data_IF_651037329852
#
_entry.id   IF_651037329852
#
_cell.length_a   1.000
_cell.length_b   1.000
_cell.length_c   1.000
_cell.angle_alpha   90.00
_cell.angle_beta   90.00
_cell.angle_gamma   90.00
#
_symmetry.space_group_name_H-M   'P 1'
#
loop_
_entity.id
_entity.type
_entity.pdbx_description
1 polymer ?
#
# COMPACT_ATOMS: atom_id res chain seq x y z
N UNK A 1 -19.48 -4.34 10.25
CA UNK A 1 -18.62 -4.40 10.55
C UNK A 1 -17.66 -5.77 10.42
N UNK A 2 -17.08 -6.07 9.54
CA UNK A 2 -16.53 -7.64 9.63
C UNK A 2 -15.06 -7.24 8.64
N UNK A 3 -14.21 -6.87 8.52
CA UNK A 3 -13.11 -6.85 7.29
C UNK A 3 -11.76 -7.23 8.13
N UNK A 4 -11.42 -7.31 8.96
CA UNK A 4 -10.15 -8.18 9.91
C UNK A 4 -10.64 -9.87 10.48
N UNK A 5 -11.19 -10.36 10.28
CA UNK A 5 -11.66 -11.81 11.05
C UNK A 5 -11.10 -13.14 10.17
N UNK A 6 -10.48 -13.21 9.20
CA UNK A 6 -10.05 -14.33 8.66
C UNK A 6 -7.95 -14.43 9.03
N UNK A 7 -8.07 -13.84 9.82
CA UNK A 7 -6.49 -14.82 9.97
C UNK A 7 -6.79 -16.34 9.61
N UNK A 8 -5.84 -17.03 9.16
CA UNK A 8 -6.43 -18.54 8.55
C UNK A 8 -5.86 -19.52 9.76
N UNK A 9 -5.61 -19.02 10.79
CA UNK A 9 -5.45 -19.71 12.21
C UNK A 9 -6.06 -19.25 13.28
N UNK A 10 -7.44 -18.24 13.28
CA UNK A 10 -8.00 -19.08 14.64
C UNK A 10 -8.65 -19.75 15.46
N UNK A 11 -7.90 -19.87 16.51
CA UNK A 11 -7.61 -20.75 17.75
C UNK A 11 -8.70 -20.61 18.54
N UNK A 12 -9.09 -21.42 19.64
CA UNK A 12 -9.97 -21.11 20.91
C UNK A 12 -9.59 -20.50 21.87
N UNK A 13 -8.13 -19.59 21.89
CA UNK A 13 -7.62 -19.07 23.08
C UNK A 13 -7.74 -17.63 22.45
N UNK A 14 -7.67 -16.86 20.89
CA UNK A 14 -7.84 -15.98 20.49
C UNK A 14 -8.70 -15.14 21.27
N UNK A 15 -8.60 -14.51 22.28
CA UNK A 15 -9.78 -13.29 23.00
C UNK A 15 -9.81 -12.41 21.71
N UNK A 16 -10.92 -12.41 21.68
CA UNK A 16 -12.12 -11.42 20.83
C UNK A 16 -12.11 -9.81 20.91
N UNK A 17 -10.82 -9.25 20.93
CA UNK A 17 -11.31 -7.57 20.69
C UNK A 17 -11.42 -7.12 20.12
N UNK A 18 -12.15 -6.48 20.13
CA UNK A 18 -12.91 -5.03 19.30
C UNK A 18 -11.66 -4.36 18.42
N UNK A 19 -12.19 -3.84 17.65
CA UNK A 19 -10.93 -2.87 17.03
C UNK A 19 -10.60 -2.15 17.54
N UNK A 20 -11.55 -1.14 18.16
CA UNK A 20 -10.98 -0.49 19.43
C UNK A 20 -10.25 -0.23 20.42
N UNK A 21 -10.16 -1.74 20.86
CA UNK A 21 -9.35 -2.15 21.72
C UNK A 21 -7.83 -2.22 21.41
N UNK A 22 -7.81 -2.72 19.95
CA UNK A 22 -6.62 -3.21 19.27
C UNK A 22 -5.93 -1.58 18.97
N UNK A 23 -7.04 -1.24 18.24
CA UNK A 23 -6.06 0.15 17.57
C UNK A 23 -5.99 1.31 19.34
N UNK A 24 -6.35 1.13 20.40
CA UNK A 24 -5.97 1.43 22.07
C UNK A 24 -4.72 1.05 22.03
N UNK A 25 -4.69 -0.20 22.12
CA UNK A 25 -3.08 -1.22 22.36
C UNK A 25 -2.14 -0.61 21.26
N UNK A 26 -2.17 -0.18 20.03
CA UNK A 26 -1.36 0.15 19.07
C UNK A 26 -1.30 1.28 19.17
N UNK A 27 -2.30 2.19 19.96
CA UNK A 27 -1.73 3.41 19.93
C UNK A 27 -0.38 3.66 21.59
N UNK A 28 -1.02 2.92 22.63
CA UNK A 28 0.38 3.03 23.45
C UNK A 28 1.34 2.17 23.16
N UNK A 29 1.47 1.63 22.07
CA UNK A 29 3.21 1.09 21.58
C UNK A 29 3.49 2.95 21.15
N UNK A 30 3.11 3.30 20.30
CA UNK A 30 3.64 4.76 19.30
C UNK A 30 3.32 5.79 20.24
N UNK A 31 2.68 5.92 22.08
CA UNK A 31 2.42 7.34 23.04
C UNK A 31 4.23 7.26 22.82
N UNK A 32 5.03 6.54 23.59
CA UNK A 32 6.52 6.70 23.89
C UNK A 32 7.15 7.70 22.83
N UNK A 33 6.90 7.34 21.71
CA UNK A 33 7.36 7.97 20.30
C UNK A 33 6.59 9.19 20.09
N UNK A 34 5.64 9.68 20.96
CA UNK A 34 5.01 10.90 20.46
C UNK A 34 5.61 12.40 19.97
N UNK A 35 6.90 12.35 20.06
CA UNK A 35 7.56 13.47 19.71
C UNK A 35 8.19 13.18 18.30
N UNK A 36 8.70 12.32 18.04
CA UNK A 36 8.98 11.48 16.53
C UNK A 36 7.50 11.57 15.95
N UNK A 37 6.94 10.89 16.21
CA UNK A 37 5.68 11.18 15.88
C UNK A 37 4.85 12.35 14.78
N UNK A 38 5.28 13.42 15.72
CA UNK A 38 4.90 14.73 15.50
C UNK A 38 5.68 15.21 14.93
N UNK A 39 6.90 15.15 14.71
CA UNK A 39 8.08 15.39 13.44
C UNK A 39 7.65 14.67 12.36
N UNK A 40 7.41 13.41 12.44
CA UNK A 40 7.34 12.98 11.22
C UNK A 40 5.53 13.09 10.16
N UNK A 41 4.73 13.44 11.36
CA UNK A 41 3.45 14.69 10.74
C UNK A 41 3.98 15.65 10.05
N UNK A 42 4.32 16.50 10.62
CA UNK A 42 5.09 18.03 10.26
C UNK A 42 5.85 17.60 8.76
N UNK A 43 6.42 16.77 8.84
CA UNK A 43 7.51 16.32 7.71
C UNK A 43 6.66 16.01 6.47
N UNK A 44 5.78 15.41 6.79
CA UNK A 44 4.21 14.86 5.61
C UNK A 44 3.60 15.89 5.71
N UNK A 45 3.00 16.74 6.30
CA UNK A 45 2.48 18.06 6.47
C UNK A 45 3.27 18.82 5.06
N UNK A 46 4.86 19.17 5.35
CA UNK A 46 5.34 19.49 4.36
C UNK A 46 5.88 19.52 3.36
N UNK A 47 5.94 18.00 2.82
CA UNK A 47 6.22 17.29 1.72
C UNK A 47 5.07 17.65 0.89
N UNK A 48 3.33 17.31 0.95
CA UNK A 48 2.75 17.43 1.00
C UNK A 48 2.24 18.91 0.20
N UNK A 49 2.49 20.34 0.94
CA UNK A 49 2.73 21.54 0.90
C UNK A 49 3.47 21.79 -0.09
N UNK A 50 4.95 21.54 -0.09
CA UNK A 50 5.90 21.71 -1.52
C UNK A 50 5.25 20.57 -2.45
N UNK A 51 4.75 19.33 -2.55
CA UNK A 51 4.76 18.58 -3.53
C UNK A 51 2.93 19.30 -4.42
N UNK A 52 2.40 20.05 -3.63
CA UNK A 52 1.47 20.95 -4.34
C UNK A 52 2.05 21.98 -5.08
N UNK A 53 2.58 22.49 -4.55
CA UNK A 53 3.39 23.78 -4.82
C UNK A 53 4.40 23.55 -6.37
N UNK A 54 4.95 22.47 -5.96
CA UNK A 54 5.74 22.14 -7.80
C UNK A 54 4.87 22.41 -8.69
N UNK A 55 3.74 22.10 -9.02
CA UNK A 55 2.68 22.10 -10.20
C UNK A 55 2.23 23.74 -10.55
N UNK A 56 2.09 24.46 -9.12
CA UNK A 56 1.71 25.65 -9.30
C UNK A 56 2.70 26.54 -9.80
N UNK A 57 3.58 26.25 -9.43
CA UNK A 57 5.22 27.18 -9.70
C UNK A 57 5.28 26.85 -11.24
N UNK A 58 5.13 25.23 -11.70
CA UNK A 58 5.03 25.19 -13.32
C UNK A 58 4.12 25.86 -14.00
N UNK A 59 2.97 25.61 -13.78
CA UNK A 59 1.55 26.69 -14.31
C UNK A 59 1.80 28.34 -14.60
N UNK A 60 2.50 28.94 -12.89
CA UNK A 60 2.83 29.92 -13.43
C UNK A 60 4.14 30.08 -14.30
N UNK A 61 4.82 28.90 -14.57
CA UNK A 61 5.75 29.08 -15.36
C UNK A 61 5.22 29.26 -17.09
N UNK A 62 4.34 28.13 -17.23
CA UNK A 62 4.18 28.37 -18.33
C UNK A 62 3.06 29.86 -19.00
N UNK A 63 2.35 30.13 -18.13
CA UNK A 63 1.65 31.33 -17.53
C UNK A 63 2.77 32.57 -18.33
N UNK A 64 4.15 32.74 -17.82
CA UNK A 64 4.74 33.78 -17.91
C UNK A 64 5.52 33.26 -19.52
N UNK A 65 5.88 32.14 -19.67
CA UNK A 65 6.33 31.92 -21.40
C UNK A 65 5.61 32.31 -22.21
N UNK A 66 4.34 31.87 -22.13
CA UNK A 66 3.10 31.92 -23.30
C UNK A 66 2.56 33.79 -22.96
N UNK A 67 2.73 34.43 -22.42
CA UNK A 67 2.48 36.10 -21.88
C UNK A 67 3.54 36.60 -22.98
N UNK A 68 3.13 38.08 -22.93
CA UNK A 68 4.26 38.76 -23.70
C UNK A 68 4.53 39.66 -22.59
N UNK A 69 5.99 38.76 -21.64
CA UNK A 69 6.06 39.58 -20.71
C UNK A 69 7.76 40.05 -21.17
N UNK A 70 7.97 40.91 -20.47
CA UNK A 70 10.05 41.41 -21.01
C UNK A 70 10.50 40.51 -20.25
N UNK A 71 11.56 40.41 -20.53
CA UNK A 71 12.63 39.50 -19.33
C UNK A 71 12.10 38.17 -19.70
N UNK A 72 11.78 36.93 -20.70
CA UNK A 72 11.62 35.69 -20.35
C UNK A 72 12.31 35.05 -19.98
N UNK A 73 13.47 35.28 -20.12
CA UNK A 73 14.92 34.16 -19.99
C UNK A 73 15.59 34.37 -18.26
N UNK A 74 15.15 35.68 -18.22
CA UNK A 74 15.68 35.73 -17.23
C UNK A 74 14.50 34.97 -15.82
N UNK A 75 12.93 35.26 -16.09
CA UNK A 75 11.76 34.55 -15.19
C UNK A 75 12.39 32.99 -15.71
N UNK A 76 12.14 32.49 -16.87
CA UNK A 76 12.51 31.21 -16.82
C UNK A 76 13.34 30.01 -15.71
N UNK A 77 14.66 31.29 -15.98
CA UNK A 77 16.04 30.83 -15.32
C UNK A 77 15.60 30.65 -14.05
N UNK A 78 14.90 31.90 -13.02
CA UNK A 78 14.90 31.89 -11.62
C UNK A 78 13.64 30.64 -11.40
N UNK A 79 12.80 30.60 -12.53
CA UNK A 79 11.78 29.36 -12.14
C UNK A 79 12.41 28.16 -12.50
N UNK A 80 13.28 27.76 -13.12
CA UNK A 80 14.20 26.07 -13.23
C UNK A 80 14.52 26.51 -12.36
N UNK A 81 15.52 27.37 -11.58
CA UNK A 81 16.34 27.63 -10.43
C UNK A 81 15.29 26.70 -8.94
N UNK A 82 14.64 27.86 -9.09
CA UNK A 82 13.26 27.82 -7.52
C UNK A 82 13.27 25.54 -8.08
N UNK A 83 12.36 26.01 -8.98
CA UNK A 83 12.00 24.24 -9.12
C UNK A 83 12.86 22.79 -8.60
N UNK A 84 13.90 23.52 -8.89
CA UNK A 84 15.38 22.58 -8.93
C UNK A 84 15.68 22.18 -7.17
N UNK A 85 15.81 24.22 -6.57
CA UNK A 85 15.74 23.82 -5.37
C UNK A 85 14.71 23.22 -4.43
N UNK A 86 13.50 23.39 -5.00
CA UNK A 86 12.29 22.88 -4.24
C UNK A 86 12.07 21.39 -4.35
N UNK A 87 12.72 20.93 -5.56
CA UNK A 87 13.26 19.67 -5.87
C UNK A 87 14.25 18.40 -5.12
N UNK A 88 15.07 19.51 -4.82
CA UNK A 88 16.58 19.02 -4.12
C UNK A 88 16.00 18.86 -2.14
N UNK A 89 15.20 19.95 -2.35
CA UNK A 89 14.71 20.51 -0.44
C UNK A 89 13.32 19.88 -0.76
N UNK A 90 12.40 19.09 -0.98
CA UNK A 90 11.51 17.76 -0.98
C UNK A 90 12.30 16.63 -1.00
N UNK A 91 13.75 16.08 -1.89
CA UNK A 91 14.21 14.88 -1.66
C UNK A 91 15.15 14.75 -0.21
N UNK A 92 15.30 16.09 0.47
CA UNK A 92 15.62 16.17 1.92
C UNK A 92 14.80 15.73 2.86
N UNK A 93 13.59 16.52 2.35
CA UNK A 93 12.66 16.04 3.87
C UNK A 93 11.99 14.79 4.03
N UNK A 94 12.06 14.30 2.35
CA UNK A 94 11.80 12.84 1.92
C UNK A 94 12.43 11.83 3.04
N UNK A 95 13.67 12.15 2.87
CA UNK A 95 15.07 11.15 3.17
C UNK A 95 14.82 11.51 4.86
N UNK A 96 14.97 12.68 5.34
CA UNK A 96 14.56 12.93 6.55
C UNK A 96 13.55 11.87 7.36
N UNK A 97 12.14 12.42 6.99
CA UNK A 97 10.83 11.67 6.97
C UNK A 97 11.15 10.30 7.05
N UNK A 98 11.91 9.43 5.75
CA UNK A 98 11.94 7.95 6.09
C UNK A 98 12.89 7.15 6.84
N UNK A 99 13.99 8.07 6.96
CA UNK A 99 14.80 8.00 7.98
C UNK A 99 14.27 7.77 9.79
N UNK A 100 13.39 9.13 10.00
CA UNK A 100 12.67 9.36 11.16
C UNK A 100 11.58 7.82 11.39
N UNK A 101 10.57 7.61 10.60
CA UNK A 101 9.99 6.71 10.08
C UNK A 101 10.32 5.53 10.38
N UNK A 102 10.98 5.19 10.11
CA UNK A 102 12.17 3.24 10.02
C UNK A 102 12.57 3.72 11.27
N UNK A 103 13.25 4.67 11.92
CA UNK A 103 13.32 4.63 13.45
C UNK A 103 12.72 4.47 14.64
N UNK A 104 11.69 5.38 13.79
CA UNK A 104 10.24 4.74 15.06
C UNK A 104 9.82 4.22 14.84
N UNK A 105 9.49 3.54 13.88
CA UNK A 105 8.66 1.78 13.87
C UNK A 105 9.59 1.21 13.99
N UNK A 106 10.40 1.00 13.80
CA UNK A 106 11.99 -0.30 14.49
C UNK A 106 11.67 -0.03 16.36
N UNK A 107 11.59 0.74 16.55
CA UNK A 107 11.57 1.08 17.98
C UNK A 107 10.19 0.33 18.81
N UNK A 108 8.89 0.87 18.18
CA UNK A 108 8.13 0.22 18.33
C UNK A 108 7.40 -1.38 18.18
N UNK A 109 8.36 -1.57 17.25
CA UNK A 109 8.19 -2.93 16.96
C UNK A 109 9.42 -3.98 18.06
N UNK A 110 10.84 -3.29 18.20
CA UNK A 110 11.24 -3.61 19.09
C UNK A 110 10.44 -3.89 20.72
N UNK A 111 9.50 -2.43 21.28
CA UNK A 111 8.80 -3.05 21.97
C UNK A 111 7.67 -3.62 22.05
N UNK A 112 7.33 -3.96 20.96
CA UNK A 112 6.47 -5.08 20.83
C UNK A 112 6.62 -6.30 20.60
N UNK A 113 8.49 -6.67 20.16
CA UNK A 113 8.59 -8.19 20.71
C UNK A 113 9.43 -8.41 21.97
N UNK A 114 10.04 -7.18 22.83
CA UNK A 114 10.28 -7.45 23.90
C UNK A 114 8.94 -8.04 24.53
N UNK A 115 7.71 -7.25 24.99
CA UNK A 115 6.64 -7.47 25.08
C UNK A 115 5.65 -8.91 25.06
N UNK A 116 6.25 -9.24 23.77
CA UNK A 116 5.61 -10.63 23.33
C UNK A 116 6.77 -11.65 24.05
N UNK A 117 7.82 -11.29 23.56
CA UNK A 117 8.86 -12.61 24.14
C UNK A 117 8.40 -12.38 26.35
N UNK A 118 8.43 -11.32 26.96
CA UNK A 118 8.48 -11.31 28.26
C UNK A 118 6.37 -12.51 28.24
N UNK A 119 5.58 -12.05 27.47
CA UNK A 119 4.35 -12.76 27.82
C UNK A 119 5.13 -14.17 27.60
N UNK A 120 5.49 -14.55 26.53
CA UNK A 120 5.64 -16.18 26.33
C UNK A 120 6.71 -16.87 27.64
N UNK A 121 7.59 -15.88 28.18
CA UNK A 121 8.44 -16.90 29.20
C UNK A 121 7.77 -16.67 30.66
N UNK A 122 6.58 -16.22 30.58
CA UNK A 122 5.61 -16.07 31.64
C UNK A 122 4.10 -17.21 31.35
N UNK A 123 4.51 -17.85 30.47
CA UNK A 123 3.48 -19.19 30.09
C UNK A 123 3.76 -20.66 30.63
N UNK A 124 3.17 -21.07 30.91
CA UNK A 124 2.78 -22.63 31.90
C UNK A 124 3.19 -23.28 30.30
N UNK A 125 3.80 -24.39 30.86
CA UNK A 125 4.18 -26.07 30.29
C UNK A 125 3.22 -26.02 29.14
N UNK A 126 1.55 -26.13 29.89
CA UNK A 126 1.15 -26.52 28.95
C UNK A 126 0.72 -25.79 28.21
N UNK A 127 1.47 -24.39 27.90
CA UNK A 127 0.68 -23.68 26.75
C UNK A 127 1.94 -24.01 25.24
N UNK A 128 3.11 -24.41 26.38
CA UNK A 128 4.38 -25.15 24.95
C UNK A 128 3.87 -26.34 24.52
N UNK A 129 3.03 -27.42 25.15
CA UNK A 129 2.55 -28.45 24.63
C UNK A 129 1.65 -28.61 24.17
N UNK A 130 0.96 -27.43 23.57
CA UNK A 130 -0.23 -26.74 22.66
C UNK A 130 0.50 -26.22 21.38
N UNK A 131 1.32 -25.22 21.48
CA UNK A 131 1.97 -24.96 20.51
C UNK A 131 3.49 -25.06 20.21
N UNK A 132 3.21 -25.01 18.76
CA UNK A 132 4.69 -25.54 18.28
C UNK A 132 5.42 -24.41 18.53
N UNK A 133 7.15 -24.24 18.40
CA UNK A 133 8.02 -23.57 19.05
C UNK A 133 8.31 -22.19 17.96
N UNK A 134 8.41 -22.94 16.66
CA UNK A 134 8.26 -22.20 15.57
C UNK A 134 7.15 -21.59 15.21
N UNK A 135 6.42 -21.67 15.58
CA UNK A 135 4.96 -20.95 15.74
C UNK A 135 4.98 -19.75 16.62
N UNK A 136 5.27 -20.36 17.33
CA UNK A 136 5.53 -18.67 18.83
C UNK A 136 6.86 -17.64 18.46
N UNK A 137 7.88 -18.49 17.80
CA UNK A 137 8.96 -17.55 16.96
C UNK A 137 8.34 -16.71 16.11
N UNK A 138 7.24 -17.21 15.35
CA UNK A 138 6.94 -16.49 13.97
C UNK A 138 6.39 -15.35 14.40
N UNK A 139 5.31 -15.50 15.30
CA UNK A 139 3.96 -14.61 16.11
C UNK A 139 5.22 -13.69 16.65
N UNK A 140 6.44 -13.48 17.01
CA UNK A 140 7.13 -12.55 17.59
C UNK A 140 8.28 -11.78 16.33
N UNK A 141 8.44 -12.69 15.66
CA UNK A 141 9.26 -12.16 14.45
C UNK A 141 8.66 -11.73 13.32
N UNK A 142 7.72 -12.64 12.56
CA UNK A 142 7.04 -12.76 11.00
C UNK A 142 6.15 -11.42 11.48
N UNK A 143 4.86 -11.84 12.38
CA UNK A 143 4.12 -10.87 12.81
C UNK A 143 4.22 -9.36 12.86
N UNK A 144 5.28 -9.15 13.83
CA UNK A 144 5.52 -7.64 14.24
C UNK A 144 6.14 -6.88 13.19
N UNK A 145 6.87 -7.85 12.25
CA UNK A 145 7.86 -7.43 10.93
C UNK A 145 6.56 -7.05 10.36
N UNK A 146 5.58 -7.39 9.76
CA UNK A 146 3.86 -7.15 9.21
C UNK A 146 3.84 -6.39 9.41
N UNK A 147 3.29 -6.50 10.49
CA UNK A 147 3.11 -4.64 11.29
C UNK A 147 3.89 -3.54 10.80
N UNK A 148 4.76 -4.01 10.87
CA UNK A 148 5.91 -2.74 10.70
C UNK A 148 5.58 -2.18 8.89
N UNK A 149 5.44 -3.59 8.08
CA UNK A 149 5.15 -3.40 6.87
C UNK A 149 3.63 -2.30 6.61
N UNK A 150 2.45 -3.16 7.08
CA UNK A 150 1.13 -1.82 7.52
C UNK A 150 1.25 -0.85 7.90
N UNK A 151 1.97 -0.77 9.07
CA UNK A 151 2.37 0.99 9.97
C UNK A 151 3.05 2.02 8.88
N UNK A 152 3.89 1.54 7.98
CA UNK A 152 4.46 1.84 6.90
C UNK A 152 3.50 2.61 5.49
N UNK A 153 2.94 1.48 5.34
CA UNK A 153 1.85 1.77 4.50
C UNK A 153 0.77 2.61 4.71
N UNK A 154 0.17 2.81 5.82
CA UNK A 154 -0.92 3.50 6.42
C UNK A 154 -0.45 4.89 6.29
N UNK A 155 0.60 5.15 6.74
CA UNK A 155 1.61 6.40 6.94
C UNK A 155 1.48 6.92 5.31
N UNK A 156 1.75 6.22 4.72
CA UNK A 156 1.79 6.43 3.41
C UNK A 156 0.88 7.05 2.45
N UNK A 157 -0.23 5.88 2.20
CA UNK A 157 -1.54 6.40 2.20
C UNK A 157 -1.89 7.79 2.92
N UNK A 158 -2.17 7.85 4.40
CA UNK A 158 -2.20 9.05 4.85
C UNK A 158 -1.80 10.28 4.04
N UNK A 159 -0.34 10.38 3.58
CA UNK A 159 0.60 11.31 3.36
C UNK A 159 0.00 11.56 1.98
N UNK A 160 -0.64 10.48 0.91
CA UNK A 160 -1.24 10.77 -0.50
C UNK A 160 -2.35 10.96 -0.04
N UNK A 161 -3.06 10.90 0.52
CA UNK A 161 -4.43 11.91 0.77
C UNK A 161 -4.46 12.71 1.50
N UNK A 162 -3.85 13.44 1.72
CA UNK A 162 -3.39 14.39 2.83
C UNK A 162 -2.93 15.67 1.49
N UNK A 163 -2.16 14.94 0.37
CA UNK A 163 -1.73 15.69 -0.74
C UNK A 163 -2.67 15.94 -1.93
N UNK A 164 -3.16 14.74 -1.50
CA UNK A 164 -4.43 14.64 -2.94
C UNK A 164 -5.36 15.88 -2.55
N UNK A 165 -6.06 16.32 -1.20
CA UNK A 165 -7.11 16.95 -0.38
C UNK A 165 -6.42 18.43 -0.46
N UNK A 166 -5.12 18.70 0.07
CA UNK A 166 -4.51 19.98 -0.37
C UNK A 166 -4.58 20.45 -2.25
N UNK A 167 -4.24 19.43 -2.74
CA UNK A 167 -4.59 19.97 -4.34
C UNK A 167 -5.73 20.33 -4.66
N UNK A 168 -7.03 18.87 -4.70
CA UNK A 168 -8.22 19.36 -4.65
C UNK A 168 -8.88 20.64 -4.44
N UNK A 169 -8.61 21.22 -3.30
CA UNK A 169 -8.42 22.15 -2.34
C UNK A 169 -8.24 23.73 -3.05
N UNK A 170 -6.63 23.72 -3.34
CA UNK A 170 -6.39 24.40 -4.06
C UNK A 170 -6.87 24.22 -6.10
N UNK A 171 -7.11 23.64 -6.58
CA UNK A 171 -7.50 23.02 -7.43
C UNK A 171 -9.29 23.82 -7.59
N UNK A 172 -9.89 23.47 -6.35
CA UNK A 172 -11.13 24.15 -6.67
C UNK A 172 -11.23 25.96 -6.80
N UNK A 173 -10.21 26.42 -6.47
CA UNK A 173 -10.00 27.90 -6.71
C UNK A 173 -9.55 28.38 -7.49
N UNK A 174 -9.11 27.66 -8.52
CA UNK A 174 -9.15 27.70 -10.13
C UNK A 174 -10.15 27.50 -10.93
N UNK A 175 -10.32 26.13 -11.05
CA UNK A 175 -11.87 26.07 -11.95
C UNK A 175 -12.57 24.65 -11.09
N UNK A 176 -13.56 25.16 -10.78
CA UNK A 176 -14.40 24.64 -10.38
C UNK A 176 -15.19 23.32 -11.03
N UNK A 177 -15.39 23.50 -12.08
CA UNK A 177 -15.97 22.45 -13.30
C UNK A 177 -14.89 21.60 -13.36
N UNK A 178 -13.75 22.09 -13.86
CA UNK A 178 -13.00 20.78 -14.36
C UNK A 178 -12.27 20.21 -12.65
N UNK A 179 -11.99 21.03 -11.72
CA UNK A 179 -11.81 20.20 -10.69
C UNK A 179 -13.24 18.72 -9.96
N UNK A 180 -14.84 19.47 -10.61
CA UNK A 180 -15.30 18.20 -10.26
C UNK A 180 -15.10 17.00 -11.21
N UNK A 181 -14.65 17.50 -12.63
CA UNK A 181 -14.71 16.37 -13.70
C UNK A 181 -13.49 15.40 -13.23
N UNK A 182 -12.41 15.61 -12.54
CA UNK A 182 -11.23 15.39 -11.82
C UNK A 182 -11.97 14.64 -10.58
N UNK A 183 -11.77 15.26 -9.93
CA UNK A 183 -12.91 14.57 -8.36
C UNK A 183 -13.69 13.40 -8.89
N UNK A 184 -14.56 13.27 -9.94
CA UNK A 184 -14.83 12.12 -11.13
C UNK A 184 -14.82 11.23 -11.13
N UNK A 185 -13.74 11.36 -11.02
CA UNK A 185 -12.34 10.14 -11.72
C UNK A 185 -12.07 9.49 -10.23
N UNK A 186 -11.98 10.10 -9.66
CA UNK A 186 -11.84 9.31 -7.93
C UNK A 186 -13.04 8.01 -7.29
N UNK A 187 -13.67 8.65 -7.73
CA UNK A 187 -14.73 7.30 -7.04
C UNK A 187 -14.62 6.10 -8.58
N UNK A 188 -14.41 6.88 -9.68
CA UNK A 188 -14.68 5.69 -10.86
C UNK A 188 -13.26 4.51 -10.41
N UNK A 189 -12.32 5.20 -10.45
CA UNK A 189 -10.92 4.79 -9.80
C UNK A 189 -11.07 3.48 -8.66
N UNK A 190 -11.78 4.18 -7.55
CA UNK A 190 -12.02 3.34 -6.30
C UNK A 190 -13.05 2.46 -6.78
N UNK A 191 -14.11 2.47 -7.85
CA UNK A 191 -14.67 1.02 -8.40
C UNK A 191 -13.84 0.43 -8.94
N UNK A 192 -12.95 0.51 -9.92
CA UNK A 192 -12.31 -0.63 -10.90
C UNK A 192 -11.35 -1.19 -9.75
N UNK A 193 -10.76 -0.42 -8.90
CA UNK A 193 -9.29 -1.00 -7.50
C UNK A 193 -10.40 -2.25 -6.89
N UNK A 194 -11.53 -1.75 -6.12
CA UNK A 194 -12.34 -2.42 -4.83
C UNK A 194 -12.81 -4.13 -6.18
N UNK A 195 -12.99 -3.45 -6.99
CA UNK A 195 -13.37 -5.15 -7.76
C UNK A 195 -12.46 -5.65 -8.12
N UNK A 196 -11.22 -5.28 -8.50
CA UNK A 196 -10.08 -6.00 -8.54
C UNK A 196 -9.91 -6.67 -7.40
N UNK A 197 -10.05 -5.96 -5.93
CA UNK A 197 -9.42 -5.77 -4.84
C UNK A 197 -10.76 -7.40 -4.14
N UNK A 198 -11.56 -7.71 -4.33
CA UNK A 198 -12.55 -8.48 -4.95
C UNK A 198 -11.90 -9.76 -4.93
N UNK A 199 -11.65 -9.66 -6.83
CA UNK A 199 -11.09 -10.96 -7.82
C UNK A 199 -9.49 -11.48 -6.96
N UNK A 200 -8.99 -10.72 -6.90
CA UNK A 200 -7.73 -10.67 -6.31
C UNK A 200 -7.81 -11.41 -5.25
N UNK A 201 -8.67 -11.36 -3.91
CA UNK A 201 -8.70 -11.67 -3.07
C UNK A 201 -9.43 -13.11 -3.08
N UNK A 202 -10.13 -13.35 -3.90
CA UNK A 202 -10.70 -14.75 -4.31
C UNK A 202 -9.72 -15.56 -5.04
N UNK A 203 -9.34 -15.27 -5.84
CA UNK A 203 -7.81 -16.32 -6.63
C UNK A 203 -6.84 -16.44 -6.06
N UNK A 204 -6.18 -15.07 -4.86
CA UNK A 204 -5.67 -15.41 -3.77
C UNK A 204 -5.75 -16.68 -3.24
N UNK A 205 -6.88 -16.95 -2.37
CA UNK A 205 -7.49 -17.34 -1.54
C UNK A 205 -7.41 -18.81 -2.01
N UNK A 206 -8.15 -19.07 -3.34
CA UNK A 206 -8.07 -20.38 -4.50
C UNK A 206 -6.75 -21.00 -4.49
N UNK A 207 -5.77 -20.19 -4.37
CA UNK A 207 -4.09 -20.40 -5.27
C UNK A 207 -3.58 -21.09 -3.51
N UNK A 208 -4.17 -20.58 -2.35
CA UNK A 208 -3.28 -21.03 -0.79
C UNK A 208 -4.21 -22.16 -0.70
N UNK A 209 -5.57 -22.60 -1.14
CA UNK A 209 -6.13 -23.65 -1.06
C UNK A 209 -5.58 -24.92 -1.60
N UNK A 210 -4.83 -24.49 -3.10
CA UNK A 210 -4.27 -25.73 -3.66
C UNK A 210 -2.78 -25.89 -2.94
N UNK A 211 -2.07 -24.67 -2.63
CA UNK A 211 -0.70 -25.00 -2.29
C UNK A 211 -1.21 -25.93 -0.81
N UNK A 212 -1.84 -25.56 -0.05
CA UNK A 212 -2.12 -26.64 1.11
C UNK A 212 -2.41 -27.52 0.69
N UNK A 213 -2.95 -28.43 -0.55
CA UNK A 213 -3.16 -29.59 -0.89
C UNK A 213 -2.37 -30.07 -1.15
N UNK A 214 -1.45 -29.32 -2.06
CA UNK A 214 0.12 -29.63 -2.88
C UNK A 214 0.82 -29.97 -1.30
N UNK A 215 0.77 -29.19 -0.40
CA UNK A 215 1.35 -29.59 1.13
C UNK A 215 1.14 -30.69 1.83
N UNK A 216 -0.12 -30.70 1.96
CA UNK A 216 -0.56 -31.93 2.46
C UNK A 216 -0.31 -33.34 1.50
N UNK A 217 -0.11 -33.17 0.85
CA UNK A 217 0.69 -34.40 -0.22
C UNK A 217 1.79 -35.10 -0.37
N UNK A 218 1.94 -34.00 -0.12
CA UNK A 218 4.29 -34.16 -0.15
C UNK A 218 4.09 -34.62 1.77
N UNK A 219 3.03 -34.07 2.70
CA UNK A 219 3.32 -34.23 4.24
C UNK A 219 2.64 -35.76 4.40
N UNK A 220 1.61 -36.46 3.78
CA UNK A 220 1.26 -37.82 3.71
C UNK A 220 2.48 -38.45 2.52
N UNK A 221 2.71 -38.24 1.34
CA UNK A 221 3.95 -39.04 1.54
C UNK A 221 5.08 -39.25 2.05
N UNK A 222 6.03 -38.37 2.56
CA UNK A 222 6.68 -38.26 3.54
C UNK A 222 6.47 -38.76 4.12
N UNK A 223 5.46 -38.87 5.67
CA UNK A 223 5.36 -39.65 6.48
C UNK A 223 5.10 -41.31 6.10
N UNK A 224 4.15 -41.37 5.09
CA UNK A 224 4.09 -42.83 4.55
C UNK A 224 4.63 -43.56 3.92
N UNK A 225 5.82 -42.90 4.09
CA UNK A 225 7.01 -43.61 2.56
C UNK A 225 7.20 -44.88 3.05
N UNK A 226 7.59 -45.35 4.10
CA UNK A 226 7.66 -47.00 4.91
C UNK A 226 6.53 -47.63 4.15
N UNK A 227 5.80 -47.33 4.60
CA UNK A 227 4.34 -48.07 3.55
C UNK A 227 4.29 -48.32 2.41
N UNK A 228 4.49 -47.02 1.37
CA UNK A 228 4.83 -46.90 -0.49
C UNK A 228 5.93 -47.90 -0.77
N UNK A 229 6.68 -47.64 0.14
CA UNK A 229 7.88 -48.78 -0.39
C UNK A 229 7.79 -50.39 0.43
N UNK A 230 7.25 -50.85 1.10
CA UNK A 230 6.66 -52.06 1.65
C UNK A 230 5.67 -52.55 0.44
N UNK A 231 4.86 -51.70 -0.11
CA UNK A 231 3.66 -52.17 -1.01
C UNK A 231 4.00 -51.97 -2.76
N UNK A 232 5.33 -51.13 -2.72
CA UNK A 232 5.77 -50.94 -4.16
C UNK A 232 4.86 -50.15 -4.95
N UNK A 233 4.31 -48.76 -3.92
CA UNK A 233 3.49 -48.14 -4.64
C UNK A 233 3.83 -46.55 -4.98
N UNK A 234 4.83 -46.21 -5.21
CA UNK A 234 5.92 -44.68 -4.90
C UNK A 234 5.30 -44.55 -6.18
N UNK A 235 5.21 -44.73 -7.48
CA UNK A 235 4.84 -44.28 -8.81
C UNK A 235 3.04 -43.99 -8.81
N UNK A 236 2.60 -44.49 -7.78
CA UNK A 236 1.23 -44.36 -7.47
C UNK A 236 1.08 -43.23 -7.00
N UNK A 237 1.73 -42.95 -5.87
CA UNK A 237 1.72 -41.79 -5.39
C UNK A 237 2.07 -40.44 -5.67
N UNK A 238 2.98 -40.53 -6.79
CA UNK A 238 3.86 -39.71 -7.61
C UNK A 238 3.23 -39.40 -8.55
N UNK A 239 2.01 -40.25 -9.37
CA UNK A 239 0.99 -40.10 -9.95
C UNK A 239 -0.18 -39.10 -9.61
N UNK A 240 -0.59 -39.26 -8.31
CA UNK A 240 -1.84 -38.82 -7.65
C UNK A 240 -1.12 -37.19 -7.53
N UNK A 241 0.47 -36.90 -6.74
CA UNK A 241 0.66 -35.75 -6.61
C UNK A 241 0.96 -34.82 -7.75
N UNK A 242 1.05 -35.37 -8.93
CA UNK A 242 0.89 -34.77 -10.30
C UNK A 242 -0.31 -34.31 -10.31
N UNK A 243 -1.20 -34.97 -10.32
CA UNK A 243 -2.47 -34.36 -10.80
C UNK A 243 -3.12 -32.89 -9.59
N UNK A 244 -2.57 -33.51 -8.21
CA UNK A 244 -2.34 -32.00 -7.49
C UNK A 244 -1.70 -31.14 -7.88
N UNK A 245 -0.18 -31.26 -8.17
CA UNK A 245 0.38 -30.10 -8.70
C UNK A 245 0.14 -29.64 -10.02
N UNK A 246 -0.61 -30.16 -10.67
CA UNK A 246 -0.65 -29.82 -11.79
C UNK A 246 -2.40 -28.35 -11.70
N UNK A 247 -3.01 -29.22 -10.52
CA UNK A 247 -4.04 -28.38 -10.29
C UNK A 247 -3.73 -26.70 -9.65
N UNK A 248 -2.68 -27.23 -8.33
CA UNK A 248 -1.78 -26.13 -8.22
C UNK A 248 -1.18 -24.97 -9.33
N UNK A 249 -0.77 -25.32 -9.95
CA UNK A 249 -0.21 -24.83 -11.20
C UNK A 249 -1.05 -23.93 -12.05
N UNK A 250 -2.52 -24.85 -12.37
CA UNK A 250 -2.79 -23.89 -13.50
C UNK A 250 -4.35 -22.98 -12.52
N UNK A 251 -4.23 -22.88 -10.95
CA UNK A 251 -4.86 -22.02 -10.13
C UNK A 251 -3.85 -21.13 -9.91
N UNK A 252 -2.67 -21.66 -9.66
CA UNK A 252 -1.50 -19.91 -10.01
C UNK A 252 -1.06 -19.13 -11.11
N UNK A 253 -1.25 -20.08 -12.19
CA UNK A 253 -1.55 -19.24 -13.70
C UNK A 253 -2.69 -18.43 -13.66
N UNK A 254 -3.74 -18.36 -13.13
CA UNK A 254 -5.11 -17.92 -13.26
C UNK A 254 -4.63 -16.84 -11.97
N UNK A 255 -4.87 -16.78 -11.23
CA UNK A 255 -4.08 -16.26 -10.20
C UNK A 255 -3.19 -14.71 -10.77
N UNK A 256 -2.20 -15.28 -11.17
CA UNK A 256 -0.92 -14.47 -12.06
C UNK A 256 -2.09 -13.52 -13.23
N UNK A 257 -2.79 -13.68 -13.62
CA UNK A 257 -3.46 -13.60 -14.60
C UNK A 257 -4.02 -12.01 -14.18
N UNK A 258 -5.11 -12.55 -13.58
CA UNK A 258 -5.75 -11.82 -12.22
C UNK A 258 -5.13 -10.46 -11.52
N UNK A 259 -3.61 -10.67 -11.35
CA UNK A 259 -3.04 -10.14 -10.56
C UNK A 259 -2.38 -8.71 -11.57
N UNK A 260 -1.45 -9.53 -12.66
CA UNK A 260 -1.10 -8.73 -13.82
C UNK A 260 -2.34 -7.89 -14.67
N UNK A 261 -3.41 -7.93 -14.83
CA UNK A 261 -4.57 -6.91 -15.12
C UNK A 261 -4.69 -6.18 -14.39
N UNK A 262 -4.24 -6.27 -13.06
CA UNK A 262 -4.79 -4.68 -12.36
C UNK A 262 -4.19 -3.20 -12.69
N UNK A 263 -2.92 -3.37 -13.09
CA UNK A 263 -2.08 -2.23 -13.31
C UNK A 263 -2.45 -1.88 -14.93
N UNK A 264 -2.71 -2.74 -15.44
CA UNK A 264 -2.48 -2.20 -17.16
C UNK A 264 -4.73 -1.63 -17.45
N UNK A 265 -5.12 -2.09 -16.35
CA UNK A 265 -6.92 -1.41 -16.18
C UNK A 265 -6.64 -0.38 -15.87
N UNK A 266 -6.35 -0.26 -14.25
CA UNK A 266 -5.84 1.02 -14.17
C UNK A 266 -5.15 2.22 -14.74
N UNK A 267 -4.25 1.70 -15.63
CA UNK A 267 -3.50 2.46 -16.40
C UNK A 267 -4.49 3.28 -17.91
N UNK A 268 -5.14 1.97 -18.02
CA UNK A 268 -6.49 2.77 -19.25
C UNK A 268 -7.15 2.98 -18.58
N UNK A 269 -7.72 2.90 -17.28
CA UNK A 269 -8.79 4.12 -16.93
C UNK A 269 -8.37 5.49 -16.53
N UNK A 270 -6.40 5.78 -16.22
CA UNK A 270 -5.98 6.93 -15.94
C UNK A 270 -5.90 7.40 -16.96
N UNK A 271 -5.59 6.34 -18.62
CA UNK A 271 -4.98 7.22 -19.25
C UNK A 271 -6.45 7.99 -20.13
N UNK A 272 -7.66 7.55 -20.02
CA UNK A 272 -9.26 7.59 -20.10
C UNK A 272 -9.44 8.91 -19.49
N UNK A 273 -9.63 9.13 -18.39
CA UNK A 273 -9.77 10.27 -17.37
C UNK A 273 -8.11 11.38 -17.85
N UNK A 274 -7.09 11.10 -18.40
CA UNK A 274 -6.35 12.37 -19.03
C UNK A 274 -6.79 12.72 -20.09
N UNK A 275 -7.36 11.77 -20.92
CA UNK A 275 -7.79 12.32 -22.55
C UNK A 275 -8.93 13.23 -22.34
N UNK A 276 -10.03 12.73 -21.39
CA UNK A 276 -11.05 13.64 -21.19
C UNK A 276 -10.61 15.14 -20.45
N UNK A 277 -9.42 15.47 -19.37
CA UNK A 277 -9.70 16.66 -19.47
C UNK A 277 -8.56 16.89 -20.24
N UNK A 278 -7.35 16.50 -20.76
CA UNK A 278 -7.34 17.31 -21.64
C UNK A 278 -8.14 18.03 -22.93
N UNK A 279 -9.44 17.00 -23.46
CA UNK A 279 -9.86 17.77 -24.12
C UNK A 279 -10.57 18.67 -23.65
N UNK A 280 -11.69 18.19 -22.15
CA UNK A 280 -12.25 19.72 -21.60
C UNK A 280 -11.38 20.30 -21.44
N UNK A 281 -10.06 20.83 -20.60
CA UNK A 281 -9.32 21.51 -20.13
C UNK A 281 -8.86 22.31 -21.36
N UNK A 282 -8.37 21.38 -22.84
CA UNK A 282 -7.90 22.41 -23.77
C UNK A 282 -9.00 23.06 -24.79
N UNK A 283 -10.30 22.81 -24.31
CA UNK A 283 -11.42 23.43 -24.82
C UNK A 283 -11.81 24.55 -24.04
N UNK A 284 -11.62 24.57 -22.86
CA UNK A 284 -11.59 25.69 -21.91
C UNK A 284 -10.82 26.71 -22.07
N UNK A 285 -9.22 26.52 -22.33
CA UNK A 285 -8.66 27.23 -22.26
C UNK A 285 -8.41 27.89 -23.67
N UNK A 286 -8.83 27.35 -24.85
CA UNK A 286 -9.19 27.72 -25.89
C UNK A 286 -10.39 28.69 -26.49
N UNK A 287 -11.59 28.75 -25.72
CA UNK A 287 -12.93 29.57 -24.87
C UNK A 287 -12.13 30.89 -24.06
N UNK A 288 -10.83 30.99 -23.69
CA UNK A 288 -10.54 31.90 -22.99
C UNK A 288 -10.93 31.95 -21.22
N UNK A 289 -11.73 30.59 -20.83
CA UNK A 289 -12.28 30.54 -19.96
C UNK A 289 -10.79 30.57 -18.31
N UNK A 290 -10.01 30.05 -19.23
CA UNK A 290 -9.04 29.72 -17.96
C UNK A 290 -7.45 29.93 -18.64
N UNK A 291 -6.27 30.07 -18.40
CA UNK A 291 -4.57 30.11 -18.90
C UNK A 291 -4.11 28.52 -19.19
N UNK A 292 -3.40 28.58 -19.83
CA UNK A 292 -2.56 27.53 -20.48
C UNK A 292 -1.91 27.07 -19.04
N UNK A 293 -1.54 28.00 -18.45
CA UNK A 293 -1.17 27.46 -16.86
C UNK A 293 -2.23 26.64 -16.03
N UNK A 294 -3.28 27.08 -15.74
CA UNK A 294 -4.25 26.95 -14.94
C UNK A 294 -4.93 25.33 -15.83
N UNK A 295 -4.81 25.24 -16.61
CA UNK A 295 -5.25 23.93 -17.14
C UNK A 295 -3.61 22.61 -17.23
N UNK A 296 -2.81 23.09 -17.48
CA UNK A 296 -1.37 22.65 -16.65
C UNK A 296 -1.94 21.53 -15.75
N UNK A 297 -2.14 22.59 -14.75
CA UNK A 297 -1.96 22.21 -13.25
C UNK A 297 -3.21 21.08 -12.76
#
# INVERSE_FOLDING_TARGET
MGLMRAGLTAENYDRGYTNRELFARIASYFRPQGRRLATVMLLVSALSLSGALLPVLMAQGVNVVTGVAANREAIATVLVVLVIAIGVLNWGINWARRMLTARLLGDVVLSMRVDAFRAVMNHDMSFFDKNQSGRIVSRITTDTDEFSRVAVLVTEVGSQLLLVTLLLTYLFTVNWQLTLLLALLAPVAMIVASTFQRWARRATRTSQEAVADVNASIQEAVTGIRVAKNFRREMGIYEEFLGVNERSYTVHVRRGFVLALIFPTLQLFAGLGTAVLLYAGGYYTYLGIITAGAWFL
#
